data_IF_203410214784
#
_entry.id   IF_203410214784
#
_cell.length_a   1.000
_cell.length_b   1.000
_cell.length_c   1.000
_cell.angle_alpha   90.00
_cell.angle_beta   90.00
_cell.angle_gamma   90.00
#
_symmetry.space_group_name_H-M   'P 1'
#
loop_
_entity.id
_entity.type
_entity.pdbx_description
1 polymer ?
#
# COMPACT_ATOMS: atom_id res chain seq x y z
N UNK A 1 3.65 2.38 18.41
CA UNK A 1 3.46 2.98 17.21
C UNK A 1 5.17 3.96 17.07
N UNK A 2 5.73 4.01 17.28
CA UNK A 2 6.83 4.73 17.72
C UNK A 2 7.72 4.60 16.54
N UNK A 3 7.77 3.52 15.94
CA UNK A 3 8.69 3.06 14.72
C UNK A 3 7.60 3.29 13.66
N UNK A 4 6.91 3.80 13.57
CA UNK A 4 6.03 3.68 12.06
C UNK A 4 6.25 5.07 11.67
N UNK A 5 5.92 6.38 12.82
CA UNK A 5 6.06 7.62 11.98
C UNK A 5 7.26 8.18 12.15
N UNK A 6 8.43 7.64 11.92
CA UNK A 6 9.76 8.15 12.16
C UNK A 6 9.73 8.77 10.75
N UNK A 7 10.57 10.25 11.22
CA UNK A 7 11.05 11.16 10.10
C UNK A 7 11.82 11.50 10.09
N UNK A 8 13.14 10.90 10.63
CA UNK A 8 14.77 10.84 10.85
C UNK A 8 15.26 10.63 9.33
N UNK A 9 16.68 11.19 8.86
CA UNK A 9 17.36 10.87 7.80
C UNK A 9 17.23 9.53 7.22
N UNK A 10 16.59 8.53 8.47
CA UNK A 10 16.71 7.43 7.85
C UNK A 10 15.14 6.86 7.53
N UNK A 11 14.05 7.67 6.99
CA UNK A 11 12.65 7.71 7.08
C UNK A 11 13.14 6.95 5.81
N UNK A 12 12.43 5.94 5.10
CA UNK A 12 11.96 5.15 3.77
C UNK A 12 11.02 6.65 2.80
N UNK A 13 12.36 6.80 1.78
CA UNK A 13 11.82 7.54 0.48
C UNK A 13 11.22 6.71 -0.47
N UNK A 14 10.05 6.58 -0.59
CA UNK A 14 9.18 5.83 -1.52
C UNK A 14 9.88 6.43 -2.95
N UNK A 15 10.02 7.29 -3.51
CA UNK A 15 10.76 7.84 -4.99
C UNK A 15 11.73 7.34 -5.18
N UNK A 16 12.57 6.86 -4.12
CA UNK A 16 13.69 6.00 -4.35
C UNK A 16 13.64 4.29 -4.24
N UNK A 17 12.40 4.29 -3.64
CA UNK A 17 12.16 2.64 -3.69
C UNK A 17 11.12 2.36 -5.19
N UNK A 18 10.86 3.73 -5.84
CA UNK A 18 10.06 3.62 -7.02
C UNK A 18 10.82 3.32 -7.88
N UNK A 19 11.98 4.40 -7.81
CA UNK A 19 13.30 4.53 -8.77
C UNK A 19 14.49 3.15 -8.75
N UNK A 20 14.75 2.44 -7.76
CA UNK A 20 15.56 1.49 -7.71
C UNK A 20 14.55 -0.20 -8.03
N UNK A 21 13.85 0.24 -8.24
CA UNK A 21 12.55 -1.06 -8.80
C UNK A 21 12.54 -1.77 -6.52
N UNK A 22 12.70 -1.28 -5.78
CA UNK A 22 12.26 -1.63 -4.79
C UNK A 22 11.31 -2.49 -4.49
N UNK A 23 10.97 -3.48 -3.40
CA UNK A 23 10.11 -4.11 -2.70
C UNK A 23 9.78 -3.51 -1.58
N UNK A 24 8.46 -3.22 -1.14
CA UNK A 24 8.07 -2.43 0.42
C UNK A 24 7.09 -3.64 0.34
N UNK A 25 7.27 -3.95 1.83
CA UNK A 25 6.15 -4.84 2.05
C UNK A 25 5.60 -4.41 3.88
N UNK A 26 4.10 -4.03 3.36
CA UNK A 26 3.68 -3.06 4.86
C UNK A 26 2.47 -4.37 5.34
N UNK A 27 3.09 -4.62 6.76
CA UNK A 27 1.90 -5.42 7.40
C UNK A 27 1.21 -4.78 8.81
N UNK A 28 -0.17 -4.19 7.41
CA UNK A 28 -1.37 -3.82 8.50
C UNK A 28 -2.43 -4.77 9.15
N UNK A 29 -1.67 -6.07 9.57
CA UNK A 29 -2.12 -6.53 9.94
C UNK A 29 -3.65 -6.20 11.32
N UNK A 30 -4.60 -6.16 11.20
CA UNK A 30 -5.53 -5.80 12.80
C UNK A 30 -5.50 -5.91 14.10
N UNK A 31 -5.31 -7.69 13.81
CA UNK A 31 -5.07 -8.27 15.27
C UNK A 31 -3.67 -7.61 16.25
N UNK A 32 -3.15 -7.34 15.74
CA UNK A 32 -1.86 -6.27 16.15
C UNK A 32 -1.31 -5.36 15.91
N UNK A 33 -2.15 -4.28 14.97
CA UNK A 33 -2.02 -2.75 15.57
C UNK A 33 -3.37 -2.07 16.09
N UNK A 34 -4.53 -2.91 15.08
CA UNK A 34 -5.69 -2.12 15.70
C UNK A 34 -6.42 -2.09 14.58
N UNK A 35 -8.06 -1.83 14.12
CA UNK A 35 -8.66 -2.07 13.05
C UNK A 35 -8.08 -0.32 11.68
N UNK A 36 -8.45 0.50 13.53
CA UNK A 36 -8.39 1.75 12.66
C UNK A 36 -7.26 2.33 12.47
N UNK A 37 -6.18 1.94 13.42
CA UNK A 37 -4.66 2.15 13.09
C UNK A 37 -4.10 1.64 11.76
N UNK A 38 -4.72 0.76 11.41
CA UNK A 38 -4.11 -0.19 10.22
C UNK A 38 -4.86 0.64 8.42
N UNK A 39 -5.67 1.04 8.80
CA UNK A 39 -6.79 1.81 7.80
C UNK A 39 -5.53 3.28 7.80
N UNK A 40 -5.49 4.01 9.12
CA UNK A 40 -4.66 5.04 8.85
C UNK A 40 -3.93 5.46 8.16
N UNK A 41 -2.71 3.84 8.62
CA UNK A 41 -1.44 3.46 7.70
C UNK A 41 -1.44 3.46 6.80
N UNK A 42 -2.17 2.43 6.02
CA UNK A 42 -2.47 2.07 5.06
C UNK A 42 -2.63 3.25 3.57
N UNK A 43 -3.73 4.58 4.57
CA UNK A 43 -3.92 5.60 3.99
C UNK A 43 -2.73 6.47 3.74
N UNK A 44 -1.95 6.74 4.49
CA UNK A 44 -0.85 7.42 4.73
C UNK A 44 0.38 7.25 3.67
N UNK A 45 0.25 5.18 3.66
CA UNK A 45 0.98 4.74 2.67
C UNK A 45 0.67 5.02 1.05
N UNK A 46 -0.51 4.90 0.85
CA UNK A 46 -1.21 4.90 -0.47
C UNK A 46 -1.60 6.05 -0.77
N UNK A 47 -1.31 7.29 -0.05
CA UNK A 47 -1.28 8.97 -0.39
C UNK A 47 0.24 9.34 -0.50
N UNK A 48 1.18 8.27 0.19
CA UNK A 48 2.71 8.82 -0.30
C UNK A 48 3.16 8.29 -1.45
N UNK A 49 2.52 7.30 -2.14
CA UNK A 49 2.48 6.64 -2.83
C UNK A 49 2.36 7.55 -4.33
N UNK A 50 1.14 8.16 -4.07
CA UNK A 50 -0.33 8.93 -5.24
C UNK A 50 1.00 10.07 -5.31
N UNK A 51 1.27 10.87 -4.23
CA UNK A 51 2.33 11.84 -4.28
C UNK A 51 3.40 11.75 -4.65
N UNK A 52 4.07 10.42 -4.73
CA UNK A 52 5.28 10.15 -5.87
C UNK A 52 5.04 9.40 -7.30
N UNK A 53 3.40 9.46 -7.29
CA UNK A 53 3.72 8.98 -8.53
C UNK A 53 3.42 9.93 -10.18
N UNK A 54 3.18 10.96 -9.88
CA UNK A 54 3.28 12.51 -11.01
C UNK A 54 4.94 13.11 -11.28
N UNK A 55 5.65 12.26 -10.55
CA UNK A 55 7.47 12.94 -10.27
C UNK A 55 8.07 11.44 -11.22
N UNK A 56 7.51 10.42 -11.47
CA UNK A 56 7.90 9.90 -12.05
C UNK A 56 8.16 10.09 -14.03
N UNK A 57 9.35 9.44 -14.24
CA UNK A 57 9.75 9.83 -15.84
C UNK A 57 8.74 8.67 -16.75
N UNK A 58 8.62 8.99 -18.01
CA UNK A 58 8.32 8.21 -19.16
C UNK A 58 9.84 7.50 -19.40
N UNK A 59 9.20 6.09 -19.62
CA UNK A 59 10.15 5.00 -19.85
C UNK A 59 10.41 4.37 -18.45
N UNK A 60 10.51 4.84 -16.94
CA UNK A 60 10.38 3.69 -15.87
C UNK A 60 9.72 2.99 -16.22
N UNK A 61 10.31 1.67 -15.02
CA UNK A 61 9.83 0.37 -14.99
C UNK A 61 8.56 0.32 -14.38
N UNK A 62 7.81 -0.23 -14.63
CA UNK A 62 6.29 -0.07 -14.16
C UNK A 62 6.77 -0.23 -12.53
N UNK A 63 5.84 0.10 -11.65
CA UNK A 63 5.69 0.17 -10.30
C UNK A 63 4.68 -0.59 -9.68
N UNK A 64 4.78 -2.04 -9.16
CA UNK A 64 3.23 -2.38 -9.02
C UNK A 64 3.05 -2.15 -7.20
N UNK A 65 1.34 -1.53 -7.07
CA UNK A 65 1.16 -1.68 -5.96
C UNK A 65 -0.09 -2.55 -5.74
N UNK A 66 0.06 -3.59 -4.67
CA UNK A 66 -1.08 -4.37 -4.29
C UNK A 66 -1.39 -4.51 -3.05
N UNK A 67 -2.82 -3.86 -3.21
CA UNK A 67 -3.96 -4.08 -2.04
C UNK A 67 -4.72 -4.86 -1.87
N UNK A 68 -4.65 -5.32 -0.70
CA UNK A 68 -5.31 -6.22 -0.37
C UNK A 68 -6.70 -6.14 1.13
N UNK A 69 -7.32 -6.28 0.85
CA UNK A 69 -8.51 -5.49 1.28
C UNK A 69 -9.07 -4.36 1.24
N UNK A 70 -9.12 -3.69 0.06
CA UNK A 70 -9.16 -2.69 -0.48
C UNK A 70 -9.98 -1.78 0.05
N UNK A 71 -11.12 -2.17 0.53
CA UNK A 71 -12.19 -1.87 0.80
C UNK A 71 -12.29 -1.21 2.83
N UNK A 72 -11.23 -1.34 3.04
CA UNK A 72 -10.58 -0.94 4.39
C UNK A 72 -9.96 0.84 4.01
N UNK A 73 -9.43 0.92 2.85
CA UNK A 73 -8.70 2.45 2.31
C UNK A 73 -9.60 3.13 1.47
N UNK A 74 -9.40 4.94 1.55
CA UNK A 74 -10.13 5.44 1.19
C UNK A 74 -10.79 5.52 -0.54
N UNK A 75 -11.53 4.78 -0.95
CA UNK A 75 -12.37 4.75 -2.03
C UNK A 75 -11.51 5.71 -2.99
N UNK A 76 -11.82 7.04 -2.81
CA UNK A 76 -11.40 8.11 -4.03
C UNK A 76 -9.99 8.37 -4.53
N UNK A 77 -9.32 7.77 -3.77
CA UNK A 77 -8.11 8.05 -3.62
C UNK A 77 -7.89 6.65 -4.58
N UNK A 78 -7.84 5.45 -4.23
CA UNK A 78 -7.85 4.30 -5.26
C UNK A 78 -8.44 4.64 -6.93
N UNK A 79 -9.11 5.27 -6.57
CA UNK A 79 -10.49 5.68 -8.10
C UNK A 79 -9.48 6.61 -8.50
N UNK A 80 -8.99 7.41 -8.40
CA UNK A 80 -7.83 8.60 -8.64
C UNK A 80 -6.72 7.54 -9.20
N UNK A 81 -5.86 6.57 -8.27
CA UNK A 81 -4.88 6.01 -8.64
C UNK A 81 -5.13 4.41 -9.66
N UNK A 82 -6.23 4.44 -10.24
CA UNK A 82 -6.93 3.57 -10.99
C UNK A 82 -7.01 4.40 -12.20
N UNK A 83 -7.74 5.58 -12.56
CA UNK A 83 -7.81 6.14 -13.79
C UNK A 83 -6.24 6.82 -14.02
N UNK A 84 -5.14 7.34 -13.25
CA UNK A 84 -4.32 8.20 -13.41
C UNK A 84 -2.90 7.36 -13.13
N UNK A 85 -2.87 6.27 -12.70
CA UNK A 85 -1.13 5.48 -12.61
C UNK A 85 -0.73 4.96 -13.76
N UNK A 86 -1.87 4.56 -14.70
CA UNK A 86 -0.78 4.09 -15.65
C UNK A 86 0.18 4.99 -16.80
N UNK A 87 -0.53 6.27 -16.76
CA UNK A 87 0.25 7.45 -17.17
C UNK A 87 1.73 7.54 -16.52
N UNK A 88 2.12 7.35 -15.24
CA UNK A 88 3.21 7.62 -14.80
C UNK A 88 3.27 5.67 -14.15
N UNK A 89 3.38 5.02 -15.01
CA UNK A 89 3.73 3.54 -15.00
C UNK A 89 3.68 2.95 -13.72
N UNK A 90 2.85 3.36 -12.98
CA UNK A 90 2.24 2.36 -12.15
C UNK A 90 1.24 1.10 -12.57
N UNK A 91 1.12 0.44 -12.22
CA UNK A 91 -0.09 -0.90 -12.17
C UNK A 91 -0.48 -1.20 -10.52
N UNK A 92 -1.62 -1.06 -10.61
CA UNK A 92 -2.37 -1.26 -9.48
C UNK A 92 -3.38 -2.62 -9.39
N UNK A 93 -2.87 -3.56 -8.71
CA UNK A 93 -3.65 -4.60 -8.22
C UNK A 93 -4.15 -4.31 -6.61
N UNK A 94 -6.00 -4.17 -7.10
CA UNK A 94 -6.86 -4.62 -5.53
C UNK A 94 -7.85 -6.13 -5.63
N UNK A 95 -7.51 -6.23 -4.63
CA UNK A 95 -7.67 -7.45 -3.98
C UNK A 95 -9.14 -6.76 -3.19
N UNK A 96 -9.95 -7.65 -2.67
CA UNK A 96 -11.99 -7.58 -2.01
C UNK A 96 -12.29 -8.96 -2.05
N UNK A 97 -13.38 -9.15 -0.78
CA UNK A 97 -13.95 -10.21 -0.75
C UNK A 97 -15.32 -10.14 -1.53
N UNK A 98 -15.79 -8.82 -1.49
CA UNK A 98 -17.44 -8.86 -1.88
C UNK A 98 -17.13 -7.81 -2.91
N UNK A 99 -18.35 -7.76 -3.66
CA UNK A 99 -18.44 -6.31 -4.38
C UNK A 99 -19.19 -5.25 -3.86
N UNK A 100 -20.46 -5.88 -2.97
CA UNK A 100 -21.30 -4.81 -1.78
C UNK A 100 -20.36 -4.01 -0.47
N UNK A 101 -18.67 -4.53 -0.54
CA UNK A 101 -18.18 -4.15 0.44
C UNK A 101 -17.53 -2.77 -0.36
N UNK A 102 -17.41 -2.39 -1.69
CA UNK A 102 -17.05 -1.37 -2.33
C UNK A 102 -17.94 -0.18 -2.93
N UNK A 103 -17.75 1.05 -2.48
CA UNK A 103 -18.96 2.07 -3.38
C UNK A 103 -19.27 1.95 -4.16
N UNK A 104 -20.22 2.26 -4.73
CA UNK A 104 -20.61 2.58 -6.38
C UNK A 104 -19.52 3.48 -7.13
N UNK A 105 -18.95 4.32 -6.53
CA UNK A 105 -17.98 5.02 -6.91
C UNK A 105 -16.59 4.20 -7.20
N UNK A 106 -15.99 3.54 -6.86
CA UNK A 106 -14.58 2.47 -7.08
C UNK A 106 -15.43 1.39 -7.95
N UNK A 107 -16.39 0.87 -7.57
CA UNK A 107 -17.24 0.19 -8.58
C UNK A 107 -16.79 -0.04 -10.42
N UNK A 108 -17.34 1.63 -10.17
CA UNK A 108 -17.40 2.56 -11.73
C UNK A 108 -15.82 2.81 -11.62
N UNK A 109 -15.19 2.77 -11.36
CA UNK A 109 -13.60 3.25 -11.47
C UNK A 109 -13.11 1.83 -11.76
N UNK A 110 -13.45 0.86 -11.08
CA UNK A 110 -12.73 -0.69 -11.68
C UNK A 110 -13.31 -0.92 -12.65
N UNK A 111 -14.52 -0.47 -13.02
CA UNK A 111 -15.58 -0.44 -14.25
C UNK A 111 -14.70 -0.64 -15.65
N UNK A 112 -14.07 0.71 -15.21
CA UNK A 112 -13.57 1.80 -16.53
C UNK A 112 -12.02 2.07 -16.45
N UNK A 113 -11.35 1.29 -15.78
CA UNK A 113 -10.23 0.84 -15.63
C UNK A 113 -9.09 -0.41 -15.51
N UNK A 114 -9.99 -0.96 -15.04
CA UNK A 114 -9.73 -2.57 -14.65
C UNK A 114 -9.06 -3.44 -15.85
N UNK A 115 -8.44 -3.17 -16.37
CA UNK A 115 -8.29 -4.23 -17.50
C UNK A 115 -8.08 -5.72 -17.67
N UNK A 116 -7.98 -6.25 -16.17
CA UNK A 116 -7.78 -7.68 -15.69
C UNK A 116 -8.71 -7.62 -14.79
N UNK A 117 -9.06 -9.10 -14.70
CA UNK A 117 -10.29 -9.83 -13.93
C UNK A 117 -10.00 -11.17 -13.91
N UNK A 118 -9.62 -11.24 -12.14
CA UNK A 118 -9.51 -12.62 -12.13
C UNK A 118 -10.16 -12.94 -10.37
N UNK A 119 -11.36 -13.56 -10.61
CA UNK A 119 -12.20 -13.87 -9.86
C UNK A 119 -12.12 -15.52 -9.35
N UNK A 120 -11.93 -15.37 -8.15
CA UNK A 120 -12.03 -16.76 -7.40
C UNK A 120 -13.94 -17.33 -7.61
N UNK A 121 -14.08 -18.14 -6.74
CA UNK A 121 -15.23 -18.56 -6.07
C UNK A 121 -16.17 -17.74 -5.29
N UNK A 122 -17.21 -16.91 -5.67
CA UNK A 122 -18.00 -15.84 -4.60
C UNK A 122 -19.86 -16.15 -4.83
N UNK A 123 -20.20 -15.17 -3.80
CA UNK A 123 -21.63 -15.14 -3.60
C UNK A 123 -22.27 -15.25 -4.66
N UNK A 124 -23.25 -16.12 -5.18
CA UNK A 124 -24.47 -16.21 -6.29
C UNK A 124 -24.51 -14.60 -6.88
N UNK A 125 -24.52 -13.32 -5.76
CA UNK A 125 -24.87 -12.07 -6.21
C UNK A 125 -23.95 -11.78 -6.60
N UNK A 126 -23.12 -11.63 -6.27
CA UNK A 126 -21.10 -11.29 -6.49
C UNK A 126 -20.66 -11.66 -8.23
N UNK A 127 -20.96 -13.42 -8.46
CA UNK A 127 -21.05 -13.58 -9.35
C UNK A 127 -21.63 -13.33 -10.64
N UNK A 128 -22.47 -12.61 -11.05
CA UNK A 128 -23.40 -12.30 -11.64
C UNK A 128 -22.67 -11.57 -11.92
N UNK A 129 -22.36 -9.84 -11.20
CA UNK A 129 -21.60 -8.58 -11.78
C UNK A 129 -20.48 -9.35 -12.42
N UNK A 130 -19.91 -9.88 -11.54
CA UNK A 130 -18.60 -10.36 -12.18
C UNK A 130 -18.53 -10.99 -13.64
N UNK A 131 -19.49 -11.95 -13.78
CA UNK A 131 -19.68 -12.77 -15.06
C UNK A 131 -19.65 -11.74 -16.46
N UNK A 132 -20.53 -10.55 -15.90
CA UNK A 132 -20.78 -9.68 -17.06
C UNK A 132 -19.16 -9.59 -17.82
N UNK A 133 -18.55 -9.07 -16.65
CA UNK A 133 -17.15 -8.50 -16.82
C UNK A 133 -16.13 -9.71 -18.12
N UNK A 134 -16.36 -10.70 -17.31
CA UNK A 134 -15.85 -11.63 -18.02
C UNK A 134 -16.50 -12.41 -19.39
N UNK A 135 -17.05 -11.59 -19.67
CA UNK A 135 -18.75 -11.82 -20.64
C UNK A 135 -18.46 -13.79 -21.16
N UNK A 136 -18.02 -14.36 -20.82
CA UNK A 136 -18.20 -15.85 -21.34
C UNK A 136 -18.46 -16.67 -20.20
N UNK A 137 -18.57 -16.70 -19.10
CA UNK A 137 -19.12 -16.88 -17.88
C UNK A 137 -20.42 -16.58 -17.28
N UNK A 138 -20.93 -17.42 -16.46
CA UNK A 138 -22.61 -16.80 -15.82
C UNK A 138 -22.20 -17.26 -14.67
N UNK A 139 -22.53 -16.50 -13.85
CA UNK A 139 -23.07 -16.62 -12.08
C UNK A 139 -23.39 -17.62 -11.74
N UNK A 140 -23.32 -18.53 -12.24
CA UNK A 140 -23.92 -19.97 -11.67
C UNK A 140 -22.78 -20.88 -11.89
N UNK A 141 -21.45 -20.52 -13.16
CA UNK A 141 -20.51 -21.27 -13.03
C UNK A 141 -19.63 -21.02 -12.21
N UNK A 142 -19.15 -18.99 -11.76
CA UNK A 142 -18.24 -18.64 -11.11
C UNK A 142 -19.04 -18.80 -9.72
N UNK A 143 -20.06 -19.06 -9.64
CA UNK A 143 -20.12 -19.42 -7.82
C UNK A 143 -19.90 -20.69 -7.28
N UNK A 144 -20.33 -21.51 -8.17
CA UNK A 144 -19.23 -22.89 -8.25
C UNK A 144 -18.22 -23.67 -8.54
N UNK A 145 -17.11 -22.46 -8.59
CA UNK A 145 -15.79 -22.77 -9.14
C UNK A 145 -14.94 -23.47 -8.06
N UNK A 146 -14.54 -24.76 -8.03
CA UNK A 146 -13.59 -25.44 -7.17
C UNK A 146 -12.60 -24.70 -6.30
N UNK A 147 -12.08 -24.89 -5.11
CA UNK A 147 -11.46 -24.43 -4.60
C UNK A 147 -9.90 -24.36 -5.07
N UNK A 148 -9.02 -23.26 -5.11
CA UNK A 148 -7.67 -22.95 -5.85
C UNK A 148 -8.15 -23.05 -7.58
N UNK A 149 -9.47 -22.60 -7.66
CA UNK A 149 -10.00 -22.05 -9.41
C UNK A 149 -10.31 -20.77 -9.29
N UNK A 150 -9.94 -20.09 -10.43
CA UNK A 150 -10.37 -18.79 -10.92
C UNK A 150 -11.07 -18.57 -12.04
N UNK A 151 -11.83 -17.89 -12.45
CA UNK A 151 -12.04 -17.10 -13.99
C UNK A 151 -10.92 -16.02 -14.24
N UNK A 152 -10.39 -15.91 -15.04
CA UNK A 152 -9.69 -14.94 -15.44
C UNK A 152 -10.20 -14.42 -16.57
N UNK A 153 -9.82 -13.01 -16.54
CA UNK A 153 -9.34 -12.30 -18.00
C UNK A 153 -8.43 -11.45 -18.06
N UNK A 154 -7.21 -11.40 -19.13
CA UNK A 154 -5.90 -10.63 -18.76
C UNK A 154 -6.03 -9.60 -19.59
N UNK A 155 -5.21 -8.44 -19.41
CA UNK A 155 -5.07 -7.83 -20.32
C UNK A 155 -3.42 -8.20 -21.27
N UNK A 156 -3.35 -7.74 -22.20
CA UNK A 156 -2.03 -8.55 -22.99
C UNK A 156 -1.93 -7.17 -23.93
N UNK A 157 -0.71 -7.27 -24.65
CA UNK A 157 -0.01 -6.32 -25.55
C UNK A 157 -0.90 -6.13 -27.05
N UNK A 158 -2.23 -6.83 -27.22
CA UNK A 158 -2.65 -7.08 -28.58
C UNK A 158 -4.50 -7.05 -28.26
N UNK A 159 -4.73 -6.66 -26.66
CA UNK A 159 -6.20 -6.34 -26.49
C UNK A 159 -5.75 -7.23 -24.38
N UNK A 160 -7.17 -7.86 -24.47
CA UNK A 160 -8.01 -8.53 -23.31
C UNK A 160 -8.04 -9.93 -24.18
N UNK A 161 -7.35 -10.84 -23.14
CA UNK A 161 -7.30 -12.06 -23.50
C UNK A 161 -8.92 -12.82 -23.59
N UNK A 162 -9.63 -13.78 -23.83
CA UNK A 162 -10.60 -14.55 -23.57
C UNK A 162 -10.86 -14.68 -22.06
N UNK A 163 -11.79 -15.27 -21.48
CA UNK A 163 -11.94 -15.66 -20.00
C UNK A 163 -11.33 -17.40 -20.01
N UNK A 164 -10.58 -17.49 -19.50
CA UNK A 164 -10.34 -18.54 -18.99
C UNK A 164 -10.33 -19.06 -17.21
N UNK A 165 -9.74 -20.22 -17.20
CA UNK A 165 -9.84 -21.17 -16.01
C UNK A 165 -8.54 -20.79 -15.39
N UNK A 166 -8.26 -20.10 -14.22
CA UNK A 166 -6.64 -20.12 -13.51
C UNK A 166 -6.78 -21.45 -12.39
N UNK A 167 -6.05 -22.24 -12.22
CA UNK A 167 -5.89 -23.41 -11.63
C UNK A 167 -4.67 -22.37 -10.37
N UNK A 168 -4.62 -22.58 -9.84
CA UNK A 168 -3.89 -22.00 -8.45
C UNK A 168 -3.38 -23.20 -7.95
N UNK A 169 -2.38 -24.06 -8.15
CA UNK A 169 -1.71 -25.12 -7.84
C UNK A 169 -0.77 -24.66 -6.61
N UNK A 170 -1.45 -25.37 -5.51
CA UNK A 170 -0.92 -25.53 -3.74
C UNK A 170 0.09 -26.43 -3.75
N UNK A 171 1.03 -25.88 -4.54
CA UNK A 171 1.99 -26.84 -4.64
C UNK A 171 3.01 -26.49 -3.41
N UNK A 172 3.30 -27.81 -2.65
CA UNK A 172 4.15 -28.24 -1.48
C UNK A 172 5.21 -27.59 -1.62
N UNK A 173 5.62 -27.22 -2.61
CA UNK A 173 7.21 -26.59 -3.51
C UNK A 173 7.07 -25.28 -2.58
N UNK A 174 6.20 -24.33 -2.74
CA UNK A 174 5.86 -22.85 -2.80
C UNK A 174 5.60 -23.07 -0.98
N UNK A 175 5.35 -23.95 -0.36
CA UNK A 175 4.61 -24.47 1.21
C UNK A 175 6.01 -24.36 1.55
N UNK A 176 7.16 -25.60 0.71
CA UNK A 176 8.23 -25.60 1.06
C UNK A 176 9.37 -24.69 1.19
N UNK A 177 8.83 -23.29 0.45
CA UNK A 177 9.51 -22.53 0.50
C UNK A 177 10.83 -22.16 -0.60
N UNK A 178 10.65 -22.89 -1.90
CA UNK A 178 11.94 -22.77 -3.11
C UNK A 178 11.57 -21.80 -3.95
N UNK A 179 12.11 -20.63 -4.08
CA UNK A 179 12.01 -20.29 -5.51
C UNK A 179 13.41 -20.17 -6.05
N UNK A 180 13.60 -20.12 -7.11
CA UNK A 180 15.15 -20.82 -8.02
C UNK A 180 15.86 -21.46 -6.59
N UNK A 181 15.78 -22.90 -6.55
CA UNK A 181 16.31 -23.33 -5.15
C UNK A 181 16.44 -22.74 -3.72
N UNK A 182 16.24 -21.72 -3.58
CA UNK A 182 16.17 -20.97 -2.32
C UNK A 182 15.17 -20.58 -1.73
N UNK A 183 15.02 -21.21 -0.59
CA UNK A 183 14.02 -21.46 0.53
C UNK A 183 13.20 -20.12 0.84
N UNK A 184 12.00 -19.49 0.37
CA UNK A 184 11.01 -18.45 0.35
C UNK A 184 11.03 -18.66 1.40
N UNK A 185 10.40 -19.34 2.72
CA UNK A 185 10.09 -19.12 4.33
C UNK A 185 11.49 -18.40 4.84
N UNK A 186 12.49 -19.07 4.59
CA UNK A 186 14.00 -18.11 4.99
C UNK A 186 14.07 -17.01 4.42
N UNK A 187 13.68 -16.67 2.56
CA UNK A 187 13.96 -15.61 2.17
C UNK A 187 12.99 -14.24 2.94
N UNK A 188 11.67 -14.62 3.11
CA UNK A 188 11.09 -14.06 3.85
C UNK A 188 11.57 -13.61 5.23
N UNK A 189 11.75 -14.27 6.42
CA UNK A 189 12.10 -14.61 7.48
C UNK A 189 13.50 -13.37 7.37
N UNK A 190 14.36 -13.87 6.47
CA UNK A 190 15.47 -12.60 6.14
C UNK A 190 15.19 -11.27 5.90
N UNK A 191 14.20 -11.20 4.75
CA UNK A 191 13.72 -10.09 4.35
C UNK A 191 12.67 -9.40 5.84
N UNK A 192 12.34 -9.94 6.58
CA UNK A 192 11.39 -9.24 7.60
C UNK A 192 12.23 -9.02 8.75
N UNK A 193 13.34 -9.91 8.93
CA UNK A 193 14.50 -9.83 10.07
C UNK A 193 15.63 -8.25 9.58
N UNK A 194 15.52 -8.25 8.61
CA UNK A 194 16.75 -6.98 7.96
C UNK A 194 15.77 -5.60 7.89
N UNK A 195 14.59 -5.74 7.82
CA UNK A 195 13.61 -4.95 7.81
C UNK A 195 13.45 -4.61 9.28
N UNK A 196 13.20 -5.86 10.23
CA UNK A 196 13.29 -5.00 11.70
C UNK A 196 14.39 -4.80 12.19
N UNK A 197 15.40 -4.96 11.71
CA UNK A 197 16.96 -4.60 12.09
C UNK A 197 17.07 -3.31 11.44
N UNK A 198 16.63 -3.06 10.25
CA UNK A 198 16.59 -1.56 10.08
C UNK A 198 15.88 0.01 10.55
N UNK A 199 14.61 -1.23 10.82
CA UNK A 199 13.08 -0.36 11.29
C UNK A 199 13.40 0.29 12.84
N UNK A 200 14.09 -1.10 13.82
CA UNK A 200 14.05 -1.61 15.07
C UNK A 200 15.65 -1.00 15.83
N UNK A 201 16.26 -0.41 14.71
CA UNK A 201 17.87 -0.19 15.17
C UNK A 201 17.80 1.53 14.60
N UNK A 202 16.84 2.54 14.73
CA UNK A 202 17.18 4.01 14.36
C UNK A 202 17.67 4.10 15.45
N UNK A 203 17.76 3.80 17.16
CA UNK A 203 18.42 4.02 18.45
C UNK A 203 19.42 3.53 18.36
N UNK A 204 20.14 2.69 17.59
CA UNK A 204 21.61 2.05 18.10
C UNK A 204 22.68 3.32 17.92
N UNK A 205 22.90 4.34 18.63
CA UNK A 205 23.56 5.18 18.63
C UNK A 205 23.20 6.93 18.48
N UNK A 206 21.83 6.75 19.29
CA UNK A 206 21.05 8.14 19.32
C UNK A 206 21.22 7.79 20.65
N UNK A 207 21.85 8.60 21.66
CA UNK A 207 21.46 8.95 22.66
C UNK A 207 20.20 9.41 22.86
N UNK A 208 19.44 9.24 23.91
CA UNK A 208 18.27 10.41 24.09
C UNK A 208 18.97 11.51 24.32
N UNK A 209 18.42 12.37 23.66
CA UNK A 209 18.86 13.83 23.94
C UNK A 209 17.92 14.34 24.98
N UNK A 210 18.92 14.62 26.25
CA UNK A 210 17.70 15.34 27.50
C UNK A 210 16.97 16.30 27.23
N UNK A 211 15.62 16.41 27.59
CA UNK A 211 14.98 17.83 27.13
C UNK A 211 15.47 19.05 27.23
N UNK A 212 16.13 19.03 28.00
CA UNK A 212 17.17 20.16 28.37
C UNK A 212 18.44 20.57 27.09
N UNK A 213 18.35 19.81 26.54
CA UNK A 213 19.27 19.86 25.38
C UNK A 213 18.30 20.72 24.23
N UNK A 214 17.36 19.46 23.91
CA UNK A 214 16.42 20.15 22.88
C UNK A 214 16.06 22.26 22.88
N UNK A 215 15.58 22.23 24.23
CA UNK A 215 15.23 23.85 24.86
C UNK A 215 16.58 24.07 24.75
N UNK A 216 18.06 24.05 25.29
CA UNK A 216 19.12 24.90 24.57
C UNK A 216 18.98 24.85 23.05
N UNK A 217 18.99 23.48 22.36
CA UNK A 217 19.06 24.00 20.62
C UNK A 217 18.03 25.04 20.16
N UNK A 218 16.82 25.04 20.32
CA UNK A 218 15.86 25.67 20.50
C UNK A 218 16.54 27.57 20.51
N UNK A 219 16.35 27.49 21.79
CA UNK A 219 17.10 28.99 22.37
C UNK A 219 18.18 29.62 21.43
N UNK A 220 19.73 28.58 21.00
CA UNK A 220 20.32 28.91 20.35
C UNK A 220 20.25 29.16 19.20
N UNK A 221 19.40 28.60 18.27
CA UNK A 221 18.36 28.78 17.00
C UNK A 221 17.78 29.64 16.85
N UNK A 222 17.05 30.51 18.10
CA UNK A 222 16.34 32.21 18.01
C UNK A 222 17.44 32.88 18.27
N UNK A 223 18.13 32.83 18.82
CA UNK A 223 19.63 33.69 19.20
C UNK A 223 20.39 34.11 17.68
N UNK A 224 20.30 32.61 17.03
CA UNK A 224 21.20 33.22 15.09
C UNK A 224 20.10 33.81 14.62
N UNK A 225 18.54 33.38 15.01
CA UNK A 225 17.54 34.00 13.38
C UNK A 225 17.16 35.72 14.35
N UNK A 226 18.31 36.28 14.64
CA UNK A 226 18.02 37.76 14.78
C UNK A 226 16.97 38.33 15.29
N UNK A 227 16.24 37.69 16.19
CA UNK A 227 14.96 38.51 16.60
C UNK A 227 15.57 39.46 17.93
N UNK A 228 15.00 40.58 17.83
CA UNK A 228 14.40 41.67 19.14
C UNK A 228 14.19 40.91 20.47
N UNK A 229 15.01 41.45 21.76
CA UNK A 229 13.83 41.24 22.29
C UNK A 229 12.16 41.90 23.04
N UNK A 230 11.12 40.94 23.03
CA UNK A 230 10.26 41.38 23.28
C UNK A 230 10.36 41.88 24.46
N UNK A 231 10.31 43.50 24.76
CA UNK A 231 10.16 44.24 25.75
C UNK A 231 8.88 43.81 26.57
N UNK A 232 8.96 42.99 27.79
CA UNK A 232 7.74 43.34 29.16
C UNK A 232 7.39 44.36 29.68
N UNK A 233 6.37 44.43 28.86
CA UNK A 233 4.95 45.43 29.08
C UNK A 233 4.07 45.03 30.33
N UNK A 234 4.55 45.28 31.51
CA UNK A 234 3.59 44.56 32.79
C UNK A 234 2.31 45.62 32.58
N UNK A 235 1.04 44.46 33.20
CA UNK A 235 -0.05 44.59 33.79
C UNK A 235 0.22 44.59 35.04
N UNK A 236 -0.08 46.31 35.10
CA UNK A 236 -0.30 46.91 36.37
C UNK A 236 -1.64 46.17 36.95
N UNK A 237 -1.56 45.52 38.51
CA UNK A 237 -2.72 45.24 39.46
C UNK A 237 -3.23 46.96 39.31
N UNK A 238 -4.75 46.99 39.36
CA UNK A 238 -5.33 48.24 39.98
C UNK A 238 -6.55 47.53 39.83
N UNK A 239 -7.67 47.34 41.33
CA UNK A 239 -8.82 47.35 41.62
C UNK A 239 -9.79 46.17 41.56
#
# INVERSE_FOLDING_TARGET
MRGVLWTGADALDIREVMASNGIVLVDLSAPRIGRDQAQMLGMMWLSKIALAMPERCPGDKPFHVVVDEAHLFQESLLSEMLAEGRKFGLALALAHQHMGQLTPSLRDALDGNASSVIAFRTSIRDAIEVAERLGTWSGGSLSRLPNLSAAATLATRHGQTQAFTLLVDHNEQVQRGSINGAPVVHGLERVCAQSRARLMDPFAGIQPKRAEDVVRHAREHQRSAGGAPVSDSGYGSDR
#
